data_IF_072502174370
#
_entry.id   IF_072502174370
#
_cell.length_a   1.000
_cell.length_b   1.000
_cell.length_c   1.000
_cell.angle_alpha   90.00
_cell.angle_beta   90.00
_cell.angle_gamma   90.00
#
_symmetry.space_group_name_H-M   'P 1'
#
loop_
_entity.id
_entity.type
_entity.pdbx_description
1 polymer ?
#
# COMPACT_ATOMS: atom_id res chain seq x y z
N UNK A 1 -13.29 -4.62 3.71
CA UNK A 1 -12.28 -5.69 2.92
C UNK A 1 -11.22 -4.51 3.14
N UNK A 2 -9.97 -4.72 3.67
CA UNK A 2 -8.84 -3.95 3.37
C UNK A 2 -7.64 -4.38 2.50
N UNK A 3 -7.16 -4.29 1.91
CA UNK A 3 -6.12 -4.18 1.05
C UNK A 3 -5.22 -3.40 1.42
N UNK A 4 -3.46 -3.48 0.68
CA UNK A 4 -2.32 -3.48 0.96
C UNK A 4 -2.31 -2.04 -0.24
N UNK A 5 -1.22 -0.89 -0.57
CA UNK A 5 -1.27 -0.24 -1.43
C UNK A 5 -0.26 -1.02 -2.65
N UNK A 6 0.26 -2.34 -2.31
CA UNK A 6 0.60 -2.64 -3.50
C UNK A 6 -0.31 -3.26 -4.45
N UNK A 7 -1.47 -4.26 -3.41
CA UNK A 7 -2.63 -4.67 -4.11
C UNK A 7 -3.49 -3.87 -4.44
N UNK A 8 -3.73 -2.43 -4.01
CA UNK A 8 -4.69 -1.47 -4.62
C UNK A 8 -4.24 -0.66 -6.02
N UNK A 9 -2.92 -1.01 -6.01
CA UNK A 9 -1.78 -0.51 -7.12
C UNK A 9 -1.87 -1.53 -8.78
N UNK A 10 -2.16 -2.93 -8.13
CA UNK A 10 -2.45 -4.09 -8.83
C UNK A 10 -4.13 -3.98 -9.43
N UNK A 11 -4.80 -4.45 -8.91
CA UNK A 11 -6.05 -3.99 -8.73
C UNK A 11 -6.51 -2.98 -9.90
N UNK A 12 -5.64 -1.98 -9.89
CA UNK A 12 -5.71 -0.52 -10.79
C UNK A 12 -5.09 -1.34 -12.27
N UNK A 13 -4.45 -2.58 -12.62
CA UNK A 13 -3.35 -2.71 -13.17
C UNK A 13 -2.26 -1.61 -13.55
N UNK A 14 -1.97 -0.86 -12.58
CA UNK A 14 -1.21 0.22 -12.64
C UNK A 14 0.32 -0.44 -12.22
N UNK A 15 1.60 -0.23 -13.48
CA UNK A 15 2.98 -0.16 -12.89
C UNK A 15 3.40 0.56 -11.76
N UNK A 16 4.22 0.27 -11.26
CA UNK A 16 5.06 1.10 -10.01
C UNK A 16 5.30 2.56 -10.66
N UNK A 17 6.05 2.62 -11.98
CA UNK A 17 6.28 3.48 -12.72
C UNK A 17 5.41 4.56 -13.41
N UNK A 18 4.21 4.03 -13.77
CA UNK A 18 2.66 4.69 -13.67
C UNK A 18 2.40 5.62 -12.16
N UNK A 19 2.18 4.61 -11.53
CA UNK A 19 1.60 4.87 -10.39
C UNK A 19 2.67 6.42 -9.37
N UNK A 20 3.77 5.82 -9.60
CA UNK A 20 5.10 7.45 -8.87
C UNK A 20 5.10 7.74 -9.95
N UNK A 21 4.32 8.04 -10.61
CA UNK A 21 4.42 9.97 -11.72
C UNK A 21 2.99 10.33 -11.45
N UNK A 22 1.84 9.29 -11.34
CA UNK A 22 0.86 9.88 -11.14
C UNK A 22 0.81 10.92 -9.74
N UNK A 23 1.46 9.84 -8.80
CA UNK A 23 1.15 10.56 -7.00
C UNK A 23 2.47 11.42 -6.85
N UNK A 24 3.38 11.81 -8.00
CA UNK A 24 4.74 12.78 -8.60
C UNK A 24 5.54 12.39 -7.02
N UNK A 25 6.31 11.24 -7.20
CA UNK A 25 7.10 10.68 -6.63
C UNK A 25 7.96 9.99 -7.26
N UNK A 26 9.46 9.31 -6.58
CA UNK A 26 10.05 8.59 -7.14
C UNK A 26 9.28 7.59 -6.95
N UNK A 27 9.71 6.58 -7.64
CA UNK A 27 9.62 5.23 -7.97
C UNK A 27 10.32 4.20 -6.80
N UNK A 28 11.35 4.58 -6.53
CA UNK A 28 11.81 3.95 -4.85
C UNK A 28 11.24 4.72 -3.83
N UNK A 29 10.41 5.66 -3.64
CA UNK A 29 9.91 6.14 -3.07
C UNK A 29 8.59 5.30 -2.88
N UNK A 30 8.02 5.37 -3.89
CA UNK A 30 6.54 4.32 -4.11
C UNK A 30 6.68 2.81 -3.77
N UNK A 31 8.08 2.08 -3.60
CA UNK A 31 8.45 0.99 -3.33
C UNK A 31 8.45 0.49 -1.73
N UNK A 32 9.34 1.87 -1.18
CA UNK A 32 9.18 2.19 0.38
C UNK A 32 7.89 1.96 0.53
N UNK A 33 7.00 3.25 0.20
CA UNK A 33 5.40 3.12 1.25
C UNK A 33 4.90 1.88 0.86
N UNK A 34 4.91 1.20 -0.30
CA UNK A 34 4.49 -0.33 -0.75
C UNK A 34 4.85 -1.30 0.25
N UNK A 35 6.00 -1.01 0.82
CA UNK A 35 6.77 -2.24 1.91
C UNK A 35 6.35 -1.63 3.23
N UNK A 36 6.06 -0.53 3.80
CA UNK A 36 5.93 0.26 4.87
C UNK A 36 5.75 1.98 4.73
N UNK A 37 4.29 1.30 5.10
CA UNK A 37 3.61 2.54 4.96
C UNK A 37 3.23 4.11 6.50
N UNK A 38 3.83 3.00 7.16
CA UNK A 38 3.68 3.79 8.65
C UNK A 38 3.65 5.54 8.76
N UNK A 39 4.98 5.78 8.31
CA UNK A 39 5.45 7.65 8.06
C UNK A 39 4.85 8.02 6.85
N UNK A 40 4.04 7.64 6.18
CA UNK A 40 3.01 8.07 4.96
C UNK A 40 2.36 9.59 5.22
N UNK A 41 3.09 10.77 4.28
CA UNK A 41 2.22 11.94 4.57
C UNK A 41 0.43 12.00 4.13
N UNK A 42 -0.02 12.55 5.31
CA UNK A 42 -2.05 12.41 5.01
C UNK A 42 -1.81 13.24 3.73
N UNK A 43 -1.27 14.05 2.86
CA UNK A 43 -1.29 14.47 1.61
C UNK A 43 -1.10 13.07 0.18
N UNK A 44 -0.14 12.75 1.00
CA UNK A 44 -0.28 11.25 -0.09
C UNK A 44 -1.07 10.34 0.08
N UNK A 45 -1.34 10.37 1.24
CA UNK A 45 -2.44 9.29 1.54
C UNK A 45 -3.97 9.58 0.71
N UNK A 46 -4.07 10.59 0.71
CA UNK A 46 -5.35 11.12 0.00
C UNK A 46 -5.40 10.80 -1.68
N UNK A 47 -3.90 11.30 -2.02
CA UNK A 47 -3.77 10.87 -3.62
C UNK A 47 -3.73 9.51 -3.59
N UNK A 48 -2.98 8.62 -2.82
CA UNK A 48 -3.13 7.22 -2.95
C UNK A 48 -4.63 6.65 -3.07
N UNK A 49 -5.72 7.56 -2.65
CA UNK A 49 -6.99 6.66 -2.25
C UNK A 49 -7.82 7.82 -3.63
N UNK A 50 -7.57 8.59 -3.95
CA UNK A 50 -7.90 9.26 -5.60
C UNK A 50 -7.12 8.23 -6.42
N UNK A 51 -6.09 8.11 -6.77
CA UNK A 51 -5.71 7.20 -7.58
C UNK A 51 -5.49 5.66 -8.13
N UNK A 52 -6.01 5.36 -6.43
CA UNK A 52 -6.42 3.39 -6.84
C UNK A 52 -7.96 3.32 -6.37
N UNK A 53 -8.93 4.64 -6.31
CA UNK A 53 -10.14 4.48 -6.27
C UNK A 53 -10.96 3.93 -4.85
N UNK A 54 -9.85 3.80 -3.75
CA UNK A 54 -10.17 3.08 -2.23
C UNK A 54 -10.00 3.70 -1.33
N UNK A 55 -11.49 3.77 -1.17
CA UNK A 55 -11.65 5.06 0.62
C UNK A 55 -10.81 4.16 1.24
N UNK A 56 -9.62 5.29 2.36
CA UNK A 56 -8.97 5.41 3.59
C UNK A 56 -9.30 3.73 4.85
N UNK A 57 -10.38 3.26 4.57
CA UNK A 57 -11.25 2.58 5.29
C UNK A 57 -10.49 1.05 4.91
N UNK A 58 -10.88 1.17 3.79
CA UNK A 58 -9.97 -0.51 2.60
C UNK A 58 -8.56 -0.49 2.83
N UNK A 59 -7.93 0.67 2.23
CA UNK A 59 -6.83 0.87 2.55
C UNK A 59 -5.99 0.26 3.82
N UNK A 60 -4.62 -0.44 3.63
CA UNK A 60 -3.61 -0.52 4.62
C UNK A 60 -2.84 0.45 4.92
N UNK A 61 -2.43 1.24 5.53
CA UNK A 61 -1.15 1.85 6.00
C UNK A 61 -0.55 1.41 6.94
N UNK A 62 0.71 1.18 6.97
CA UNK A 62 1.67 0.27 7.70
C UNK A 62 2.92 -1.12 6.95
N UNK A 63 3.33 -1.80 7.79
CA UNK A 63 4.20 -2.64 7.09
C UNK A 63 3.76 -4.41 6.76
N UNK A 64 4.03 -4.31 5.16
CA UNK A 64 3.38 -5.19 4.87
C UNK A 64 3.15 -6.39 5.52
N UNK A 65 4.74 -6.38 6.47
CA UNK A 65 4.71 -8.10 7.25
C UNK A 65 3.84 -8.68 8.28
N UNK A 66 3.66 -7.07 8.79
CA UNK A 66 2.92 -7.17 9.97
C UNK A 66 1.15 -7.45 9.31
N UNK A 67 0.68 -6.97 8.33
CA UNK A 67 -0.14 -6.87 7.46
C UNK A 67 -0.55 -8.76 7.53
N UNK A 68 0.39 -9.37 6.18
CA UNK A 68 0.32 -10.51 6.30
C UNK A 68 0.30 -11.69 7.44
N UNK A 69 1.23 -10.86 8.24
CA UNK A 69 0.94 -12.24 9.51
C UNK A 69 -0.21 -12.35 10.23
N UNK A 70 -1.41 -11.11 10.09
CA UNK A 70 -2.60 -11.50 10.58
C UNK A 70 -3.44 -12.31 10.00
N UNK A 71 -3.26 -13.04 8.61
CA UNK A 71 -3.63 -13.20 7.59
C UNK A 71 -2.51 -15.22 7.79
N UNK A 72 -1.62 -14.91 8.33
CA UNK A 72 -0.83 -16.45 8.36
C UNK A 72 -1.69 -17.11 10.04
N UNK A 73 -1.59 -18.53 9.96
CA UNK A 73 -1.57 -19.16 11.07
C UNK A 73 -0.26 -18.67 11.94
N UNK A 74 -0.43 -18.77 12.96
CA UNK A 74 1.50 -18.57 13.66
C UNK A 74 1.71 -19.98 13.23
N UNK A 75 3.45 -20.45 13.13
CA UNK A 75 4.03 -21.58 12.98
C UNK A 75 3.34 -22.34 14.52
N UNK A 76 2.92 -23.16 14.02
CA UNK A 76 2.45 -24.35 15.72
C UNK A 76 4.23 -24.37 16.61
N UNK A 77 3.75 -23.47 17.26
CA UNK A 77 5.11 -23.91 18.00
C UNK A 77 5.23 -25.54 18.53
N UNK A 78 6.13 -26.64 18.02
CA UNK A 78 6.22 -27.76 18.70
C UNK A 78 7.09 -27.68 19.50
#
# INVERSE_FOLDING_TARGET
MMISLRAARVNRNLTLLEAAKYLKINKDTLTKYEKDSTNLPYSLSKRMQELYEVPSENLYFGDTLSFVAQFKPLPEVE
#
